data_IF_266345579949
#
_entry.id   IF_266345579949
#
_cell.length_a   1.000
_cell.length_b   1.000
_cell.length_c   1.000
_cell.angle_alpha   90.00
_cell.angle_beta   90.00
_cell.angle_gamma   90.00
#
_symmetry.space_group_name_H-M   'P 1'
#
loop_
_entity.id
_entity.type
_entity.pdbx_description
1 polymer ?
#
# COMPACT_ATOMS: atom_id res chain seq x y z
N UNK A 1 4.03 -1.27 -13.08
CA UNK A 1 4.00 -2.73 -12.65
C UNK A 1 2.44 -2.61 -12.06
N UNK A 2 1.88 -4.01 -12.58
CA UNK A 2 0.35 -3.80 -12.40
C UNK A 2 0.04 -5.52 -11.71
N UNK A 3 -0.68 -5.04 -10.43
CA UNK A 3 -1.24 -6.43 -9.43
C UNK A 3 -2.57 -6.14 -9.45
N UNK A 4 -3.59 -7.31 -9.50
CA UNK A 4 -4.20 -7.84 -9.72
C UNK A 4 -4.81 -8.56 -8.47
N UNK A 5 -5.88 -8.89 -7.83
CA UNK A 5 -6.34 -9.66 -6.82
C UNK A 5 -7.42 -9.38 -6.36
N UNK A 6 -8.59 -10.02 -6.67
CA UNK A 6 -9.89 -10.35 -5.45
C UNK A 6 -10.65 -8.88 -6.06
N UNK A 7 -10.64 -8.20 -6.96
CA UNK A 7 -11.36 -6.38 -7.77
C UNK A 7 -10.41 -5.70 -7.15
N UNK A 8 -9.35 -5.54 -6.71
CA UNK A 8 -8.42 -4.91 -6.25
C UNK A 8 -7.42 -4.57 -6.68
N UNK A 9 -6.60 -3.16 -7.25
CA UNK A 9 -5.89 -2.97 -8.16
C UNK A 9 -5.05 -2.32 -7.66
N UNK A 10 -3.36 -2.87 -7.28
CA UNK A 10 -2.09 -1.91 -7.88
C UNK A 10 -2.03 -1.53 -9.10
N UNK A 11 -1.81 -0.43 -9.49
CA UNK A 11 -0.81 0.16 -10.55
C UNK A 11 0.35 0.98 -10.45
N UNK A 12 1.20 0.94 -10.76
CA UNK A 12 2.31 1.56 -10.03
C UNK A 12 2.35 3.25 -10.88
N UNK A 13 1.85 3.00 -11.86
CA UNK A 13 1.64 4.21 -12.83
C UNK A 13 0.30 4.79 -12.50
N UNK A 14 -0.47 4.91 -12.10
CA UNK A 14 -1.52 5.50 -11.32
C UNK A 14 -1.24 6.23 -9.72
N UNK A 15 -1.77 7.75 -9.81
CA UNK A 15 -1.36 7.98 -8.84
C UNK A 15 -1.76 8.28 -7.50
N UNK A 16 -3.42 7.14 -7.87
CA UNK A 16 -3.88 7.09 -6.43
C UNK A 16 -3.38 5.75 -5.91
N UNK A 17 -2.43 4.86 -6.94
CA UNK A 17 -1.87 3.80 -6.24
C UNK A 17 -0.21 4.37 -5.37
N UNK A 18 0.00 3.85 -4.00
CA UNK A 18 1.14 4.51 -3.41
C UNK A 18 1.17 3.03 -3.20
N UNK A 19 3.20 3.08 -2.93
CA UNK A 19 3.64 2.21 -2.30
C UNK A 19 5.01 2.59 -1.82
N UNK A 20 4.63 2.78 -0.01
CA UNK A 20 5.92 3.78 0.62
C UNK A 20 6.30 2.49 1.23
N UNK A 21 8.04 2.54 1.05
CA UNK A 21 8.63 1.52 1.83
C UNK A 21 9.34 2.12 3.08
N UNK A 22 9.14 1.36 4.22
CA UNK A 22 9.71 1.81 5.35
C UNK A 22 10.72 0.91 5.52
N UNK A 23 11.85 1.17 6.34
CA UNK A 23 12.57 -0.43 6.92
C UNK A 23 12.34 -0.05 8.35
N UNK A 24 12.40 -1.59 8.86
CA UNK A 24 12.47 -1.44 10.88
C UNK A 24 13.29 -2.48 10.85
N UNK A 25 14.39 -2.45 11.92
CA UNK A 25 14.68 -3.79 11.92
C UNK A 25 15.05 -5.01 11.09
N UNK A 26 16.28 -4.34 10.42
CA UNK A 26 16.51 -4.94 9.07
C UNK A 26 15.51 -5.40 8.42
N UNK A 27 14.51 -5.34 8.76
CA UNK A 27 13.14 -5.81 8.04
C UNK A 27 12.83 -4.61 7.16
N UNK A 28 12.31 -4.70 5.21
CA UNK A 28 11.44 -3.55 4.85
C UNK A 28 9.87 -4.32 5.17
N UNK A 29 9.61 -3.13 5.12
CA UNK A 29 7.76 -2.75 4.91
C UNK A 29 7.34 -2.05 3.46
N UNK A 30 6.61 -2.36 3.26
CA UNK A 30 5.29 -1.62 2.41
C UNK A 30 4.28 -1.22 2.90
N UNK A 31 3.79 0.27 2.65
CA UNK A 31 2.61 0.32 3.03
C UNK A 31 2.27 0.73 1.60
N UNK A 32 0.87 0.44 1.31
CA UNK A 32 0.23 0.75 -0.35
C UNK A 32 -0.78 0.87 -0.22
N UNK A 33 -1.49 1.42 -0.97
CA UNK A 33 -2.79 1.82 -1.34
C UNK A 33 -2.94 1.32 -2.83
N UNK A 34 -4.54 0.74 -2.69
CA UNK A 34 -4.79 0.26 -4.08
C UNK A 34 -6.61 0.52 -4.23
N UNK A 35 -6.85 0.42 -5.13
CA UNK A 35 -7.91 0.92 -5.68
C UNK A 35 -9.00 -0.48 -5.93
N UNK A 36 -9.99 -0.71 -5.16
CA UNK A 36 -11.21 -1.54 -5.41
C UNK A 36 -12.22 -0.85 -6.01
N UNK A 37 -12.30 -0.99 -7.56
CA UNK A 37 -13.31 -0.01 -8.25
C UNK A 37 -13.02 1.46 -7.63
N UNK A 38 -14.25 2.28 -7.27
CA UNK A 38 -13.76 3.80 -7.02
C UNK A 38 -13.16 3.69 -5.52
N UNK A 39 -13.03 2.63 -4.96
CA UNK A 39 -12.80 2.91 -3.19
C UNK A 39 -11.23 2.54 -3.25
N UNK A 40 -10.83 3.77 -2.61
CA UNK A 40 -9.18 3.48 -2.33
C UNK A 40 -9.15 2.66 -0.85
N UNK A 41 -8.21 1.63 -1.23
CA UNK A 41 -8.13 0.72 0.49
C UNK A 41 -6.58 0.53 0.42
N UNK A 42 -6.38 0.47 1.80
CA UNK A 42 -4.76 1.04 2.59
C UNK A 42 -4.57 -0.66 3.34
N UNK A 43 -3.17 -0.82 3.20
CA UNK A 43 -2.72 -2.09 3.24
C UNK A 43 -0.97 -1.69 3.62
N UNK A 44 -0.72 -3.24 4.76
CA UNK A 44 0.75 -3.22 5.28
C UNK A 44 1.22 -4.16 5.28
N UNK A 45 2.88 -4.57 4.64
CA UNK A 45 3.46 -5.93 5.66
C UNK A 45 4.62 -5.60 4.60
N UNK A 46 5.26 -6.98 4.94
CA UNK A 46 6.69 -7.34 4.80
C UNK A 46 6.54 -7.12 2.67
N UNK A 47 8.25 -6.57 2.74
CA UNK A 47 8.18 -6.01 1.29
C UNK A 47 9.75 -6.61 0.66
N UNK A 48 9.92 -7.09 -0.14
CA UNK A 48 11.21 -7.63 -1.13
C UNK A 48 11.10 -7.17 -2.13
N UNK A 49 12.50 -6.61 -2.90
CA UNK A 49 12.77 -5.79 -3.98
C UNK A 49 13.38 -6.67 -5.19
N UNK A 50 13.48 -8.06 -4.56
CA UNK A 50 13.44 -8.83 -5.54
C UNK A 50 11.91 -9.55 -6.29
N UNK A 51 11.35 -9.83 -5.26
CA UNK A 51 9.82 -9.92 -5.66
C UNK A 51 8.91 -9.00 -4.87
N UNK A 52 8.92 -7.82 -6.25
CA UNK A 52 8.10 -6.70 -5.66
C UNK A 52 6.73 -7.09 -6.05
N UNK A 53 6.54 -8.03 -7.44
CA UNK A 53 4.70 -7.85 -7.49
C UNK A 53 4.42 -9.14 -6.37
N UNK A 54 4.91 -9.92 -5.85
CA UNK A 54 4.73 -10.90 -4.96
C UNK A 54 4.39 -10.50 -3.51
N UNK A 55 4.81 -9.52 -3.31
CA UNK A 55 5.14 -8.73 -1.93
C UNK A 55 3.61 -8.37 -2.11
N UNK A 56 3.30 -7.36 -3.17
CA UNK A 56 2.11 -6.57 -3.32
C UNK A 56 1.43 -7.03 -2.94
N UNK A 57 1.12 -8.00 -3.88
CA UNK A 57 -0.24 -9.53 -4.07
C UNK A 57 -0.21 -9.82 -2.43
N UNK A 58 1.12 -10.31 -2.13
CA UNK A 58 0.53 -10.85 -0.56
C UNK A 58 -0.22 -9.87 0.41
N UNK A 59 0.65 -8.48 0.20
CA UNK A 59 0.27 -7.58 0.88
C UNK A 59 -1.35 -6.94 1.02
N UNK A 60 -1.98 -7.13 -0.40
CA UNK A 60 -3.20 -6.98 -0.60
C UNK A 60 -4.17 -8.59 -0.25
N UNK A 61 -3.79 -9.44 0.20
CA UNK A 61 -4.64 -10.92 0.35
C UNK A 61 -4.50 -10.41 1.83
N UNK A 62 -3.09 -10.66 2.72
CA UNK A 62 -3.23 -10.69 4.19
C UNK A 62 -2.58 -9.92 5.18
N UNK A 63 -2.36 -8.60 4.07
CA UNK A 63 -1.12 -7.60 5.10
C UNK A 63 -2.25 -6.57 6.56
N UNK A 64 -2.18 -6.30 7.31
CA UNK A 64 -2.69 -5.43 8.06
C UNK A 64 -3.18 -4.36 7.44
N UNK A 65 -4.25 -3.94 7.78
CA UNK A 65 -5.04 -2.47 7.65
C UNK A 65 -4.03 -1.77 7.78
N UNK A 66 -3.76 -0.45 6.90
CA UNK A 66 -3.22 0.65 7.32
C UNK A 66 -4.57 1.74 7.75
N UNK A 67 -5.07 2.77 8.53
CA UNK A 67 -6.27 3.82 8.41
C UNK A 67 -5.61 4.69 7.81
N UNK A 68 -6.66 5.25 7.22
CA UNK A 68 -6.43 7.07 7.07
C UNK A 68 -5.86 7.99 8.13
N UNK A 69 -4.60 8.05 8.31
CA UNK A 69 -4.35 9.32 9.65
C UNK A 69 -5.35 9.97 9.18
N UNK A 70 -5.55 10.86 10.39
CA UNK A 70 -6.44 12.08 10.19
C UNK A 70 -5.35 13.04 9.40
N UNK A 71 -5.66 14.19 9.01
CA UNK A 71 -5.26 15.08 8.36
C UNK A 71 -4.55 15.98 9.74
N UNK A 72 -3.59 16.30 9.53
CA UNK A 72 -2.99 17.53 10.78
C UNK A 72 -3.77 18.34 11.04
N UNK A 73 -4.65 18.59 12.25
CA UNK A 73 -5.68 19.76 11.75
C UNK A 73 -4.71 21.64 11.76
N UNK A 74 -5.04 21.82 10.59
CA UNK A 74 -4.42 22.82 10.22
C UNK A 74 -4.83 24.32 11.16
N UNK A 75 -4.22 23.94 12.04
CA UNK A 75 -4.30 25.20 13.31
C UNK A 75 -4.01 27.03 12.61
N UNK A 76 -4.92 26.77 12.44
CA UNK A 76 -5.08 28.49 11.06
C UNK A 76 -4.80 29.48 12.65
N UNK A 77 -3.85 29.98 12.67
CA UNK A 77 -3.05 30.69 13.68
C UNK A 77 -3.36 32.46 13.20
#
# INVERSE_FOLDING_TARGET
MIVQVNGMVYDSSNPNCKCILSNSQNTLYAFIQVLDGDVTKRYWGLYDHDAQEDSIKEIMLWGGKWPTLPEPETTTL
#
